data_IF_356581325910
#
_entry.id   IF_356581325910
#
_cell.length_a   1.000
_cell.length_b   1.000
_cell.length_c   1.000
_cell.angle_alpha   90.00
_cell.angle_beta   90.00
_cell.angle_gamma   90.00
#
_symmetry.space_group_name_H-M   'P 1'
#
loop_
_entity.id
_entity.type
_entity.pdbx_description
1 polymer ?
#
# COMPACT_ATOMS: atom_id res chain seq x y z
N UNK A 1 -11.69 14.32 3.09
CA UNK A 1 -12.01 12.85 3.35
C UNK A 1 -11.60 12.73 4.63
N UNK A 2 -12.87 12.24 5.20
CA UNK A 2 -12.33 11.51 6.66
C UNK A 2 -11.86 10.56 7.22
N UNK A 3 -11.12 10.40 8.58
CA UNK A 3 -10.49 9.08 8.99
C UNK A 3 -11.37 7.72 8.83
N UNK A 4 -12.77 7.77 9.00
CA UNK A 4 -13.70 6.96 9.03
C UNK A 4 -13.92 6.90 7.96
N UNK A 5 -14.24 7.46 6.91
CA UNK A 5 -14.05 7.39 5.90
C UNK A 5 -13.09 6.26 4.94
N UNK A 6 -11.53 7.02 5.25
CA UNK A 6 -10.76 6.23 4.76
C UNK A 6 -10.33 4.75 5.32
N UNK A 7 -10.61 4.86 6.35
CA UNK A 7 -10.70 3.49 7.07
C UNK A 7 -11.86 2.14 6.12
N UNK A 8 -12.97 2.83 6.26
CA UNK A 8 -14.19 2.23 5.46
C UNK A 8 -13.54 1.74 4.65
N UNK A 9 -13.38 2.50 3.56
CA UNK A 9 -12.25 2.17 2.12
C UNK A 9 -11.26 1.19 2.30
N UNK A 10 -10.37 1.33 3.07
CA UNK A 10 -9.42 0.44 3.69
C UNK A 10 -9.60 -0.92 4.19
N UNK A 11 -10.86 -0.90 4.89
CA UNK A 11 -11.33 -2.51 5.54
C UNK A 11 -12.20 -2.87 3.80
N UNK A 12 -12.42 -2.41 3.23
CA UNK A 12 -12.99 -2.95 1.77
C UNK A 12 -11.95 -3.04 1.06
N UNK A 13 -10.94 -2.61 0.94
CA UNK A 13 -9.79 -3.29 0.17
C UNK A 13 -8.95 -4.54 0.74
N UNK A 14 -9.25 -4.31 1.71
CA UNK A 14 -8.13 -5.20 2.27
C UNK A 14 -8.40 -6.90 2.55
N UNK A 15 -7.73 -7.49 2.25
CA UNK A 15 -7.49 -9.35 2.39
C UNK A 15 -6.70 -9.72 3.59
N UNK A 16 -7.33 -10.72 4.40
CA UNK A 16 -7.01 -10.97 5.49
C UNK A 16 -5.99 -11.58 5.15
N UNK A 17 -4.32 -11.67 5.93
CA UNK A 17 -3.40 -12.18 5.14
C UNK A 17 -2.92 -13.42 6.59
N UNK A 18 -3.96 -13.94 7.34
CA UNK A 18 -3.68 -15.47 8.03
C UNK A 18 -3.00 -15.23 9.02
N UNK A 19 -2.63 -14.16 9.39
CA UNK A 19 -1.62 -13.54 10.42
C UNK A 19 -1.83 -12.92 11.35
N UNK A 20 -3.14 -12.50 11.40
CA UNK A 20 -4.02 -11.32 11.89
C UNK A 20 -3.85 -9.69 11.33
N UNK A 21 -3.41 -10.10 10.40
CA UNK A 21 -2.73 -8.42 9.77
C UNK A 21 -4.25 -8.20 8.52
N UNK A 22 -3.75 -7.18 7.83
CA UNK A 22 -4.79 -7.07 6.67
C UNK A 22 -3.48 -6.68 5.64
N UNK A 23 -3.71 -6.66 4.17
CA UNK A 23 -2.71 -6.68 2.68
C UNK A 23 -3.92 -5.88 2.22
N UNK A 24 -3.68 -4.91 1.66
CA UNK A 24 -4.19 -4.27 0.17
C UNK A 24 -2.84 -4.14 -0.64
N UNK A 25 -3.87 -4.87 -1.96
CA UNK A 25 -2.92 -4.56 -2.86
C UNK A 25 -2.54 -3.34 -4.11
N UNK A 26 -1.89 -3.00 -4.54
CA UNK A 26 -1.26 -1.82 -4.76
C UNK A 26 -2.58 -1.51 -6.38
N UNK A 27 -2.47 -2.15 -6.91
CA UNK A 27 -3.35 -2.38 -8.24
C UNK A 27 -4.71 -2.01 -8.02
N UNK A 28 -5.36 -2.50 -6.77
CA UNK A 28 -6.49 -2.03 -5.68
C UNK A 28 -6.94 -0.43 -5.72
N UNK A 29 -5.62 0.19 -4.80
CA UNK A 29 -5.96 1.71 -4.88
C UNK A 29 -5.25 2.15 -6.07
N UNK A 30 -4.57 2.02 -7.05
CA UNK A 30 -4.53 2.41 -8.39
C UNK A 30 -6.35 2.90 -8.99
N UNK A 31 -7.38 1.57 -8.56
CA UNK A 31 -8.49 2.13 -8.69
C UNK A 31 -9.41 2.55 -8.54
N UNK A 32 -9.01 3.31 -7.03
CA UNK A 32 -9.57 4.56 -6.58
C UNK A 32 -9.09 5.83 -6.87
N UNK A 33 -8.17 6.14 -7.73
CA UNK A 33 -7.77 7.29 -8.15
C UNK A 33 -7.18 8.23 -7.60
N UNK A 34 -8.17 9.13 -7.28
CA UNK A 34 -7.29 10.59 -6.90
C UNK A 34 -6.84 10.18 -5.53
N UNK A 35 -7.34 9.35 -4.65
CA UNK A 35 -7.70 9.06 -3.02
C UNK A 35 -6.38 8.38 -2.82
N UNK A 36 -5.93 7.86 -3.56
CA UNK A 36 -4.23 7.02 -3.35
C UNK A 36 -3.57 7.63 -2.77
N UNK A 37 -3.13 9.12 -2.65
CA UNK A 37 -2.26 9.47 -1.39
C UNK A 37 -2.48 9.74 0.09
N UNK A 38 -3.97 9.97 0.11
CA UNK A 38 -4.67 10.09 1.07
C UNK A 38 -4.80 9.01 2.19
N UNK A 39 -5.23 7.55 1.34
CA UNK A 39 -4.89 5.93 1.92
C UNK A 39 -3.70 5.60 2.37
N UNK A 40 -2.47 5.94 1.18
CA UNK A 40 -1.16 5.71 2.10
C UNK A 40 -0.66 6.51 3.39
N UNK A 41 -0.98 8.19 3.04
CA UNK A 41 -0.61 8.75 4.13
C UNK A 41 -1.50 7.88 5.39
N UNK A 42 -2.51 7.77 5.66
CA UNK A 42 -3.41 6.64 6.59
C UNK A 42 -3.11 5.48 6.75
N UNK A 43 -2.59 4.98 5.66
CA UNK A 43 -1.77 3.70 6.06
C UNK A 43 -0.68 3.60 7.23
N UNK A 44 0.05 4.40 7.05
CA UNK A 44 1.61 5.02 7.16
C UNK A 44 1.27 5.73 8.58
N UNK A 45 0.31 6.49 8.43
CA UNK A 45 0.12 7.57 10.04
C UNK A 45 -0.49 5.83 10.95
N UNK A 46 -1.27 4.64 10.60
CA UNK A 46 -1.73 4.10 11.31
C UNK A 46 -0.71 2.44 11.27
N UNK A 47 0.58 2.59 11.15
CA UNK A 47 1.77 1.82 11.11
C UNK A 47 1.72 0.57 10.17
N UNK A 48 0.95 0.84 9.15
CA UNK A 48 1.10 0.31 7.50
C UNK A 48 1.97 0.24 7.08
N UNK A 49 2.80 -0.71 6.63
CA UNK A 49 4.16 -0.81 5.46
C UNK A 49 4.01 -0.75 4.42
N UNK A 50 4.63 -0.19 3.36
CA UNK A 50 4.47 -0.46 1.76
C UNK A 50 5.79 -1.55 1.74
N UNK A 51 4.95 -3.12 1.48
CA UNK A 51 6.01 -4.21 1.31
C UNK A 51 5.94 -4.38 -0.11
N UNK A 52 7.50 -3.67 -0.38
CA UNK A 52 8.10 -3.89 -1.13
C UNK A 52 8.46 -5.54 -1.99
N UNK A 53 7.81 -5.87 -3.38
CA UNK A 53 7.85 -7.09 -3.42
C UNK A 53 9.40 -7.76 -2.79
N UNK A 54 9.38 -9.11 -2.69
CA UNK A 54 10.32 -9.64 -2.42
C UNK A 54 11.62 -9.55 -3.41
N UNK A 55 12.47 -9.12 -3.53
CA UNK A 55 13.21 -8.55 -4.76
C UNK A 55 13.21 -10.19 -5.69
N UNK A 56 12.61 -9.57 -6.49
CA UNK A 56 12.50 -11.25 -7.45
C UNK A 56 14.58 -11.03 -7.95
N UNK A 57 15.10 -12.32 -8.08
CA UNK A 57 16.31 -12.14 -7.89
C UNK A 57 16.96 -11.18 -9.28
N UNK A 58 17.61 -10.16 -8.97
CA UNK A 58 17.93 -9.37 -10.00
C UNK A 58 18.66 -10.04 -10.82
N UNK A 59 17.84 -10.36 -11.72
CA UNK A 59 18.48 -10.77 -13.14
C UNK A 59 19.61 -9.61 -13.75
N UNK A 60 20.92 -10.10 -13.04
CA UNK A 60 22.10 -8.92 -13.56
C UNK A 60 22.02 -9.40 -15.37
N UNK A 61 22.49 -8.53 -15.92
CA UNK A 61 22.55 -8.23 -16.79
C UNK A 61 22.19 -8.05 -18.23
N UNK A 62 21.09 -7.67 -18.67
CA UNK A 62 21.37 -7.39 -19.95
C UNK A 62 20.86 -6.10 -20.57
N UNK A 63 21.81 -5.46 -21.42
CA UNK A 63 22.77 -4.40 -21.89
C UNK A 63 21.71 -3.71 -22.91
N UNK A 64 20.90 -3.15 -22.21
CA UNK A 64 19.66 -2.66 -23.24
C UNK A 64 18.98 -1.49 -22.17
N UNK A 65 19.80 -0.21 -21.78
CA UNK A 65 19.65 0.63 -21.21
C UNK A 65 18.97 1.71 -22.57
N UNK A 66 17.48 1.93 -22.12
CA UNK A 66 16.77 2.66 -22.53
C UNK A 66 15.84 3.48 -21.45
N UNK A 67 16.41 4.54 -21.05
CA UNK A 67 15.79 5.43 -20.09
C UNK A 67 14.31 6.68 -20.97
N UNK A 68 13.74 6.54 -20.28
CA UNK A 68 12.73 7.73 -19.95
C UNK A 68 11.54 7.08 -19.46
N UNK A 69 10.65 7.92 -18.64
CA UNK A 69 10.72 9.15 -18.08
C UNK A 69 9.36 9.60 -16.91
N UNK A 70 9.51 9.85 -15.92
CA UNK A 70 8.06 10.73 -15.44
C UNK A 70 6.92 10.07 -15.14
N UNK A 71 7.09 9.80 -13.71
CA UNK A 71 6.21 9.61 -12.63
C UNK A 71 6.61 10.08 -11.36
N UNK A 72 6.89 11.35 -10.28
CA UNK A 72 7.07 11.73 -9.28
C UNK A 72 6.19 10.56 -8.05
N UNK A 73 6.41 10.58 -7.53
CA UNK A 73 5.66 10.00 -6.47
C UNK A 73 5.09 7.99 -6.31
N UNK A 74 5.51 7.30 -7.08
CA UNK A 74 5.74 6.21 -6.60
C UNK A 74 7.10 5.31 -6.53
N UNK A 75 6.63 5.21 -4.92
CA UNK A 75 7.86 4.28 -4.78
C UNK A 75 7.87 2.81 -5.88
N UNK A 76 9.38 2.81 -6.59
CA UNK A 76 9.56 1.71 -7.98
C UNK A 76 9.70 1.00 -6.71
N UNK A 77 8.76 -0.32 -6.64
CA UNK A 77 8.98 -1.55 -6.40
C UNK A 77 7.78 -1.67 -4.77
N UNK A 78 6.53 -0.83 -5.00
CA UNK A 78 5.64 -1.61 -3.74
C UNK A 78 4.61 -2.38 -4.25
N UNK A 79 4.34 -3.97 -4.21
CA UNK A 79 3.44 -4.02 -4.95
C UNK A 79 2.58 -4.73 -4.17
N UNK A 80 2.55 -4.39 -2.85
CA UNK A 80 1.24 -4.38 -1.26
C UNK A 80 1.30 -3.45 -0.75
N UNK A 81 0.40 -3.03 0.55
CA UNK A 81 0.76 -2.80 1.62
C UNK A 81 0.13 -3.91 2.70
N UNK A 82 0.95 -3.47 3.86
CA UNK A 82 0.49 -4.74 5.51
C UNK A 82 -0.01 -3.76 6.50
N UNK A 83 -0.93 -3.75 6.74
CA UNK A 83 -0.96 -3.53 8.00
C UNK A 83 -1.10 -4.50 9.37
N UNK A 84 -0.54 -3.68 10.42
CA UNK A 84 -0.52 -4.57 11.71
C UNK A 84 -1.99 -5.40 12.18
N UNK A 85 -1.80 -5.91 12.97
CA UNK A 85 -3.19 -6.85 13.29
C UNK A 85 -3.86 -5.40 14.58
N UNK A 86 -5.36 -5.22 14.34
CA UNK A 86 -5.56 -4.15 15.03
C UNK A 86 -5.35 -3.04 14.27
N UNK A 87 -4.26 -2.64 13.32
CA UNK A 87 -4.85 -1.19 12.62
C UNK A 87 -6.67 -1.03 12.73
N UNK A 88 -6.97 -1.67 11.55
CA UNK A 88 -8.63 -1.51 11.24
C UNK A 88 -9.64 -1.71 11.84
N UNK A 89 -8.81 -2.02 13.54
CA UNK A 89 -9.60 -2.26 14.55
C UNK A 89 -9.36 -1.16 15.97
N UNK A 90 -8.53 -0.22 15.71
CA UNK A 90 -8.05 1.19 16.60
C UNK A 90 -8.76 2.31 16.42
N UNK A 91 -10.58 2.33 16.11
CA UNK A 91 -11.60 2.63 16.50
C UNK A 91 -11.95 4.24 17.23
N UNK A 92 -11.46 3.42 18.77
CA UNK A 92 -11.77 3.67 19.93
C UNK A 92 -10.67 3.50 20.75
N UNK A 93 -9.56 4.65 21.28
CA UNK A 93 -9.15 4.86 22.45
C UNK A 93 -9.16 6.35 22.29
N UNK A 94 -9.49 6.83 23.99
CA UNK A 94 -10.04 7.72 24.72
C UNK A 94 -9.39 9.14 25.12
#
# INVERSE_FOLDING_TARGET
MDDDTIRALVIRLSRPDGTGGHTIERATLRAEGTHLAAIVTWIEAHGGTAEAPAAAPRSSGGLHGGLRGNSATAVPGTVRYVLPAGALSQGVTS
#
